data_IF_360469933774
#
_entry.id   IF_360469933774
#
_cell.length_a   1.000
_cell.length_b   1.000
_cell.length_c   1.000
_cell.angle_alpha   90.00
_cell.angle_beta   90.00
_cell.angle_gamma   90.00
#
_symmetry.space_group_name_H-M   'P 1'
#
loop_
_entity.id
_entity.type
_entity.pdbx_description
1 polymer ?
#
# COMPACT_ATOMS: atom_id res chain seq x y z
N UNK A 1 -3.02 -8.39 -17.90
CA UNK A 1 -3.19 -7.54 -17.87
C UNK A 1 -2.34 -6.36 -18.03
N UNK A 2 -2.67 -4.80 -18.36
CA UNK A 2 -1.77 -3.94 -18.50
C UNK A 2 -0.87 -3.34 -17.51
N UNK A 3 0.38 -2.89 -17.73
CA UNK A 3 1.33 -2.37 -16.53
C UNK A 3 0.25 -0.94 -15.83
N UNK A 4 0.38 -0.82 -14.84
CA UNK A 4 0.15 0.42 -14.58
C UNK A 4 1.68 1.49 -14.13
N UNK A 5 1.44 2.37 -14.34
CA UNK A 5 3.10 2.83 -14.52
C UNK A 5 2.81 4.53 -13.87
N UNK A 6 3.83 4.99 -13.14
CA UNK A 6 3.97 6.44 -12.53
C UNK A 6 5.41 6.91 -12.60
N UNK A 7 5.54 8.46 -12.45
CA UNK A 7 7.40 8.27 -12.83
C UNK A 7 7.28 9.98 -11.67
N UNK A 8 8.19 9.81 -11.14
CA UNK A 8 7.98 10.22 -9.85
C UNK A 8 9.28 10.84 -9.08
N UNK A 9 10.18 11.59 -9.13
CA UNK A 9 11.43 12.20 -8.25
C UNK A 9 10.83 11.91 -6.74
N UNK A 10 11.13 10.81 -5.94
CA UNK A 10 10.61 10.66 -4.87
C UNK A 10 11.81 11.04 -3.59
N UNK A 11 13.02 10.71 -3.69
CA UNK A 11 14.15 11.25 -2.96
C UNK A 11 14.87 12.10 -3.06
N UNK A 12 13.91 13.30 -4.18
CA UNK A 12 14.42 14.46 -4.57
C UNK A 12 16.32 14.54 -5.35
N UNK A 13 16.57 13.71 -5.90
CA UNK A 13 18.37 13.88 -6.06
C UNK A 13 18.45 14.23 -7.68
N UNK A 14 16.89 14.54 -8.16
CA UNK A 14 16.90 15.34 -9.66
C UNK A 14 16.43 14.69 -10.79
N UNK A 15 16.41 13.07 -10.74
CA UNK A 15 16.54 11.97 -11.69
C UNK A 15 15.10 11.24 -10.99
N UNK A 16 14.15 11.13 -11.95
CA UNK A 16 12.97 10.74 -11.91
C UNK A 16 13.00 9.18 -11.75
N UNK A 17 12.62 8.42 -10.89
CA UNK A 17 11.85 7.44 -10.90
C UNK A 17 11.03 6.63 -11.64
N UNK A 18 10.85 5.39 -12.15
CA UNK A 18 9.46 4.79 -12.71
C UNK A 18 9.27 3.85 -11.58
N UNK A 19 7.97 3.86 -11.13
CA UNK A 19 6.99 2.98 -10.47
C UNK A 19 6.30 2.66 -11.27
N UNK A 20 6.15 0.49 -11.51
CA UNK A 20 5.84 0.30 -12.46
C UNK A 20 5.45 -1.29 -11.84
N UNK A 21 3.41 -1.29 -11.55
CA UNK A 21 2.79 -2.63 -11.15
C UNK A 21 2.94 -3.26 -12.34
N UNK A 22 3.57 -4.73 -12.36
CA UNK A 22 2.87 -5.17 -13.65
C UNK A 22 2.87 -6.93 -12.99
N UNK A 23 1.95 -8.14 -13.44
CA UNK A 23 1.46 -9.35 -12.75
C UNK A 23 1.66 -9.43 -11.75
N UNK A 24 1.43 -8.07 -10.58
CA UNK A 24 1.73 -8.65 -9.07
C UNK A 24 3.35 -7.78 -8.63
N UNK A 25 4.05 -7.61 -8.99
CA UNK A 25 5.40 -6.85 -8.54
C UNK A 25 5.20 -5.66 -8.86
N UNK A 26 5.72 -4.81 -8.05
CA UNK A 26 5.88 -3.68 -8.07
C UNK A 26 7.57 -3.34 -8.16
N UNK A 27 7.92 -2.50 -9.37
CA UNK A 27 9.60 -2.21 -9.59
C UNK A 27 9.76 -0.82 -9.53
N UNK A 28 10.53 -0.56 -8.64
CA UNK A 28 11.14 0.77 -8.40
C UNK A 28 12.52 1.08 -9.66
N UNK A 29 12.53 1.58 -10.84
CA UNK A 29 13.92 1.69 -11.06
C UNK A 29 13.80 3.32 -11.70
N UNK A 30 15.28 3.64 -12.02
CA UNK A 30 15.60 4.97 -12.34
C UNK A 30 17.20 4.84 -13.27
N UNK A 31 17.50 5.80 -14.13
CA UNK A 31 17.75 5.30 -15.14
C UNK A 31 18.12 4.30 -16.25
N UNK A 32 17.10 3.32 -15.67
CA UNK A 32 17.06 1.98 -16.63
C UNK A 32 17.33 0.82 -15.85
N UNK A 33 18.18 1.66 -14.23
CA UNK A 33 18.72 0.43 -13.28
C UNK A 33 17.50 0.49 -12.34
N UNK A 34 17.30 -1.19 -11.83
CA UNK A 34 16.44 -1.45 -10.74
C UNK A 34 16.57 -1.04 -9.73
N UNK A 35 16.21 -0.27 -8.89
CA UNK A 35 16.66 0.14 -7.16
C UNK A 35 16.31 -0.58 -6.46
N UNK A 36 14.52 -1.12 -6.89
CA UNK A 36 13.91 -1.98 -5.68
C UNK A 36 12.86 -2.80 -6.57
N UNK A 37 12.20 -4.15 -5.67
CA UNK A 37 11.16 -5.22 -6.16
C UNK A 37 10.20 -5.54 -4.57
N UNK A 38 9.53 -5.37 -5.51
CA UNK A 38 8.21 -6.03 -4.29
C UNK A 38 9.12 -7.48 -3.78
N UNK A 39 8.92 -7.78 -2.36
CA UNK A 39 9.27 -9.56 -2.72
C UNK A 39 8.46 -10.66 -2.95
N UNK A 40 9.01 -11.14 -3.75
CA UNK A 40 8.35 -12.55 -4.55
C UNK A 40 7.20 -12.65 -3.56
N UNK A 41 7.21 -13.06 -2.27
CA UNK A 41 6.09 -13.53 -1.34
C UNK A 41 4.94 -12.88 -1.24
N UNK A 42 4.86 -11.54 -1.73
CA UNK A 42 3.80 -10.49 -1.90
C UNK A 42 3.20 -10.41 -3.29
N UNK A 43 1.93 -10.07 -3.54
CA UNK A 43 1.16 -9.78 -4.67
C UNK A 43 0.65 -8.29 -4.27
N UNK A 44 1.35 -7.28 -5.22
CA UNK A 44 0.73 -5.78 -5.07
C UNK A 44 -0.25 -5.82 -6.29
N UNK A 45 -1.55 -5.36 -5.54
CA UNK A 45 -2.59 -4.78 -6.27
C UNK A 45 -2.79 -3.53 -6.66
N UNK A 46 -2.51 -2.37 -5.72
CA UNK A 46 -2.54 -0.97 -6.51
C UNK A 46 -1.50 -0.23 -5.47
N UNK A 47 -1.05 0.49 -6.24
CA UNK A 47 -0.09 1.65 -5.62
C UNK A 47 -0.54 3.23 -6.15
N UNK A 48 -0.01 3.85 -5.10
CA UNK A 48 -0.06 5.29 -5.38
C UNK A 48 1.16 5.96 -5.32
N UNK A 49 1.50 7.45 -5.19
CA UNK A 49 2.59 7.77 -4.82
C UNK A 49 1.12 9.33 -4.32
N UNK A 50 2.12 9.79 -3.14
CA UNK A 50 1.61 11.09 -2.18
C UNK A 50 2.35 11.09 -0.82
N UNK A 51 2.31 12.45 -0.43
CA UNK A 51 2.77 12.62 0.80
C UNK A 51 1.34 12.42 1.97
N UNK A 52 1.56 11.04 2.06
CA UNK A 52 0.25 10.55 2.88
C UNK A 52 0.42 11.07 4.52
N UNK A 53 1.38 11.03 4.91
CA UNK A 53 1.96 11.71 6.52
C UNK A 53 1.59 12.87 6.57
N UNK A 54 1.99 13.92 5.32
CA UNK A 54 1.65 15.59 5.27
C UNK A 54 2.74 15.78 6.10
N UNK A 55 4.38 14.96 6.19
CA UNK A 55 5.40 15.19 6.05
C UNK A 55 6.33 16.36 5.48
N UNK A 56 5.34 16.67 4.34
CA UNK A 56 6.36 17.21 3.06
C UNK A 56 7.34 16.31 2.32
N UNK A 57 7.33 15.13 2.26
CA UNK A 57 8.03 14.53 1.64
C UNK A 57 7.09 13.31 0.99
N UNK A 58 7.11 13.09 -0.78
CA UNK A 58 5.70 11.73 -1.14
C UNK A 58 6.40 10.61 -0.31
N UNK A 59 5.37 9.86 -0.10
CA UNK A 59 5.57 8.32 -0.44
C UNK A 59 5.05 7.58 -1.16
N UNK A 60 5.58 6.14 -1.44
CA UNK A 60 5.22 5.37 -1.95
C UNK A 60 4.07 4.58 -1.25
N UNK A 61 2.59 4.76 -1.80
CA UNK A 61 1.55 3.63 -0.94
C UNK A 61 1.08 2.15 -1.95
N UNK A 62 1.46 0.92 -1.09
CA UNK A 62 1.02 -0.02 -2.13
C UNK A 62 -0.17 -0.80 -1.17
N UNK A 63 -0.76 -1.32 -2.34
CA UNK A 63 -2.07 -2.32 -1.60
C UNK A 63 -1.68 -3.77 -1.71
N UNK A 64 -1.22 -4.64 -0.80
CA UNK A 64 -0.68 -6.14 -1.34
C UNK A 64 -1.44 -7.13 -0.67
N UNK A 65 -1.11 -8.10 -1.11
CA UNK A 65 -1.77 -9.37 -0.84
C UNK A 65 -0.35 -10.18 -0.18
N UNK A 66 -0.73 -10.75 0.91
CA UNK A 66 0.52 -11.89 1.73
C UNK A 66 -0.17 -12.57 2.32
N UNK A 67 0.13 -13.38 2.78
CA UNK A 67 -0.16 -14.48 4.52
C UNK A 67 0.71 -13.78 5.22
N UNK A 68 -0.13 -13.88 6.20
CA UNK A 68 0.41 -13.51 7.75
C UNK A 68 0.64 -11.70 8.09
N UNK A 69 0.35 -11.20 9.38
CA UNK A 69 0.73 -9.78 9.69
C UNK A 69 1.79 -9.71 10.23
N UNK A 70 2.14 -10.69 11.06
CA UNK A 70 3.06 -10.34 11.88
C UNK A 70 4.66 -10.92 11.67
N UNK A 71 4.41 -11.70 10.69
CA UNK A 71 5.86 -12.42 10.01
C UNK A 71 6.36 -13.14 11.68
N UNK A 72 7.79 -13.66 11.42
CA UNK A 72 8.69 -13.43 12.54
C UNK A 72 8.95 -12.88 13.40
N UNK A 73 7.89 -11.82 13.63
CA UNK A 73 7.55 -10.88 14.95
C UNK A 73 6.49 -10.92 15.81
N UNK A 74 5.90 -12.25 15.98
CA UNK A 74 4.53 -12.69 16.58
C UNK A 74 4.67 -12.16 18.26
N UNK A 75 3.24 -11.28 18.22
CA UNK A 75 3.60 -10.62 19.58
C UNK A 75 3.06 -11.98 20.47
N UNK A 76 3.64 -11.90 21.87
CA UNK A 76 3.29 -12.70 22.72
C UNK A 76 2.11 -13.31 23.11
N UNK A 77 1.31 -12.28 23.18
CA UNK A 77 0.14 -12.26 23.45
C UNK A 77 -1.27 -12.92 22.74
N UNK A 78 -0.65 -13.16 21.50
CA UNK A 78 -1.48 -13.84 19.88
C UNK A 78 -1.71 -15.09 20.08
N UNK A 79 -2.53 -15.91 20.31
CA UNK A 79 -2.79 -17.00 20.21
C UNK A 79 -3.36 -17.90 19.26
N UNK A 80 -3.65 -17.00 18.52
CA UNK A 80 -4.35 -17.80 17.15
C UNK A 80 -3.33 -18.22 15.59
N UNK A 81 -3.56 -18.61 14.89
CA UNK A 81 -3.07 -18.92 13.37
C UNK A 81 -3.16 -17.20 12.87
N UNK A 82 -1.74 -17.50 11.93
CA UNK A 82 -1.66 -16.01 11.18
C UNK A 82 -0.90 -16.08 9.62
N UNK A 83 -1.99 -17.16 9.03
CA UNK A 83 -1.39 -18.05 7.96
C UNK A 83 -2.58 -17.62 6.73
N UNK A 84 -3.43 -16.74 7.19
CA UNK A 84 -4.39 -15.88 6.46
C UNK A 84 -3.95 -14.94 4.91
N UNK A 85 -3.99 -15.14 4.05
CA UNK A 85 -3.94 -14.35 2.36
C UNK A 85 -4.61 -13.12 2.54
N UNK A 86 -4.05 -12.07 2.50
CA UNK A 86 -5.08 -11.13 2.92
C UNK A 86 -4.39 -9.89 2.35
N UNK A 87 -5.18 -8.59 2.45
CA UNK A 87 -4.76 -7.68 2.25
C UNK A 87 -4.28 -6.77 3.10
N UNK A 88 -3.03 -5.94 2.87
CA UNK A 88 -2.25 -5.09 3.73
C UNK A 88 -2.21 -3.65 2.56
N UNK A 89 -1.83 -2.89 3.41
CA UNK A 89 -1.47 -1.29 2.93
C UNK A 89 -0.03 -0.93 3.97
N UNK A 90 0.74 -1.30 2.88
CA UNK A 90 1.89 -0.96 3.68
C UNK A 90 2.45 0.80 2.48
N UNK A 91 3.28 1.82 3.50
CA UNK A 91 3.74 2.60 3.21
C UNK A 91 5.27 3.31 3.02
N UNK A 92 5.73 2.96 1.39
CA UNK A 92 7.48 3.16 1.75
C UNK A 92 8.18 4.75 1.43
N UNK A 93 9.08 4.99 1.85
CA UNK A 93 9.83 6.31 1.64
C UNK A 93 11.06 5.76 0.52
N UNK A 94 11.46 6.84 -0.53
CA UNK A 94 12.72 5.86 -1.06
C UNK A 94 13.37 7.63 -0.68
N UNK A 95 14.56 7.05 0.06
CA UNK A 95 15.97 8.12 0.15
C UNK A 95 17.35 7.58 -0.14
N UNK A 96 17.60 8.17 -0.86
CA UNK A 96 18.94 7.73 -1.21
C UNK A 96 18.98 6.44 -2.11
N UNK A 97 18.35 6.29 -3.21
CA UNK A 97 18.18 4.95 -3.69
C UNK A 97 17.60 3.28 -3.64
N UNK A 98 17.18 4.40 -2.25
CA UNK A 98 16.90 2.97 -1.26
C UNK A 98 14.83 3.26 -0.88
N UNK A 99 14.56 2.04 -1.37
CA UNK A 99 13.11 1.90 -0.56
C UNK A 99 12.99 0.88 0.75
N UNK A 100 12.57 2.35 1.47
CA UNK A 100 12.95 1.85 2.80
C UNK A 100 10.90 2.08 3.82
N UNK A 101 10.61 0.86 4.46
CA UNK A 101 9.12 0.69 5.09
C UNK A 101 8.97 2.35 6.38
N UNK A 102 8.25 2.92 5.66
CA UNK A 102 7.69 3.85 6.85
C UNK A 102 6.73 3.40 8.06
N UNK A 103 5.44 2.26 7.19
CA UNK A 103 4.49 1.68 8.04
C UNK A 103 4.04 0.62 7.25
N UNK A 104 3.33 -0.20 7.72
CA UNK A 104 3.18 -1.88 7.58
C UNK A 104 1.63 -2.09 8.56
N UNK A 105 0.69 -2.10 7.89
CA UNK A 105 -0.60 -2.90 8.36
C UNK A 105 -0.29 -3.84 8.70
N UNK A 106 -1.08 -4.12 9.59
CA UNK A 106 -1.78 -5.93 9.86
C UNK A 106 -2.65 -5.72 8.58
N UNK A 107 -3.59 -7.20 8.43
CA UNK A 107 -4.22 -7.56 7.46
C UNK A 107 -5.55 -5.86 7.22
N UNK A 108 -5.68 -6.00 6.54
CA UNK A 108 -7.06 -4.70 6.54
C UNK A 108 -8.22 -5.63 6.62
N UNK A 109 -9.44 -5.19 7.47
CA UNK A 109 -10.89 -5.28 7.17
C UNK A 109 -11.65 -5.46 6.22
N UNK A 110 -11.25 -5.04 5.38
CA UNK A 110 -11.82 -4.76 3.75
C UNK A 110 -10.10 -4.75 2.33
N UNK A 111 -10.51 -5.21 2.11
CA UNK A 111 -9.36 -5.40 0.64
C UNK A 111 -9.31 -4.39 -0.08
N UNK A 112 -8.32 -3.52 -0.24
CA UNK A 112 -8.23 -2.17 -1.23
C UNK A 112 -8.23 -2.41 -2.93
N UNK A 113 -9.15 -2.07 -3.48
CA UNK A 113 -9.33 -2.68 -4.56
C UNK A 113 -9.02 -1.40 -5.68
N UNK A 114 -8.39 0.18 -5.15
CA UNK A 114 -8.03 1.45 -5.34
C UNK A 114 -7.35 1.94 -4.46
N UNK A 115 -6.73 2.89 -4.63
CA UNK A 115 -6.37 4.03 -4.13
C UNK A 115 -5.41 5.07 -4.17
N UNK A 116 -5.52 6.39 -4.25
CA UNK A 116 -4.70 7.58 -4.38
C UNK A 116 -5.19 8.54 -2.81
N UNK A 117 -3.97 9.42 -2.75
CA UNK A 117 -3.61 10.56 -1.98
C UNK A 117 -3.83 11.56 -3.03
N UNK A 118 -4.98 12.24 -1.93
CA UNK A 118 -5.42 13.56 -2.04
C UNK A 118 -5.42 14.54 -1.07
N UNK A 119 -5.72 15.78 -1.50
CA UNK A 119 -6.58 16.84 -0.31
C UNK A 119 -7.65 16.84 -1.15
N UNK A 120 -8.94 15.84 0.22
CA UNK A 120 -10.40 15.67 0.07
C UNK A 120 -11.13 16.64 0.51
N UNK A 121 -10.95 17.45 1.22
CA UNK A 121 -11.79 18.18 1.93
C UNK A 121 -11.10 19.89 2.43
N UNK A 122 -10.16 20.30 1.30
CA UNK A 122 -9.93 21.40 1.26
C UNK A 122 -8.71 22.14 2.39
N UNK A 123 -8.59 20.97 3.41
CA UNK A 123 -7.53 22.12 4.82
C UNK A 123 -6.50 22.24 4.38
N UNK A 124 -5.93 21.61 3.07
CA UNK A 124 -4.12 21.50 2.94
C UNK A 124 -3.45 20.31 3.18
N UNK A 125 -4.29 19.58 3.91
CA UNK A 125 -3.51 18.03 4.21
C UNK A 125 -3.58 16.63 3.02
N UNK A 126 -2.93 16.19 3.06
CA UNK A 126 -3.95 15.04 2.23
C UNK A 126 -4.52 13.97 2.67
N UNK A 127 -5.54 13.09 2.04
CA UNK A 127 -5.93 12.03 2.50
C UNK A 127 -5.77 11.26 1.71
N UNK A 128 -5.84 9.92 2.35
CA UNK A 128 -5.76 8.46 1.66
C UNK A 128 -7.36 8.26 1.10
N UNK A 129 -7.74 8.42 -0.10
CA UNK A 129 -8.99 7.81 -0.39
C UNK A 129 -8.89 6.59 -1.57
N UNK A 130 -9.59 5.22 -0.57
CA UNK A 130 -9.47 3.82 -0.54
C UNK A 130 -10.93 3.32 -1.58
N UNK A 131 -11.13 3.14 -2.20
CA UNK A 131 -11.87 2.38 -2.58
C UNK A 131 -12.00 0.81 -2.20
N UNK A 132 -12.71 0.19 -1.38
CA UNK A 132 -12.58 -0.96 -0.92
C UNK A 132 -13.60 -1.74 -1.02
N UNK A 133 -13.74 -3.25 -1.33
CA UNK A 133 -14.31 -4.26 -1.57
C UNK A 133 -14.76 -5.21 0.00
N UNK A 134 -15.39 -6.35 -0.97
CA UNK A 134 -15.75 -7.29 0.49
C UNK A 134 -13.74 -9.01 0.07
N UNK A 135 -14.04 -9.30 1.00
CA UNK A 135 -13.18 -10.42 1.36
C UNK A 135 -13.86 -11.76 0.59
N UNK A 136 -13.86 -12.42 -0.70
CA UNK A 136 -14.43 -13.65 -0.82
C UNK A 136 -13.30 -14.93 -0.77
N UNK A 137 -13.54 -15.83 0.40
CA UNK A 137 -12.84 -16.89 0.73
C UNK A 137 -12.84 -17.57 -0.91
N UNK A 138 -11.66 -18.25 -1.29
CA UNK A 138 -10.94 -19.14 -2.45
C UNK A 138 -11.37 -20.60 -1.77
N UNK A 139 -10.24 -20.62 -1.31
CA UNK A 139 -10.27 -21.85 -0.22
C UNK A 139 -9.18 -21.88 1.09
N UNK A 140 -9.88 -22.32 2.14
CA UNK A 140 -9.11 -22.43 3.26
C UNK A 140 -9.20 -21.14 3.42
N UNK A 141 -7.91 -20.65 4.31
CA UNK A 141 -7.31 -19.16 4.43
C UNK A 141 -7.35 -17.96 3.71
N UNK A 142 -7.41 -18.43 1.90
CA UNK A 142 -6.95 -17.50 0.42
C UNK A 142 -7.89 -17.12 0.50
N UNK A 143 -7.96 -15.96 0.48
CA UNK A 143 -9.28 -14.82 0.09
C UNK A 143 -8.98 -13.88 -1.02
N UNK A 144 -9.44 -13.26 -1.67
CA UNK A 144 -9.32 -12.64 -2.86
C UNK A 144 -10.75 -11.24 -2.72
N UNK A 145 -10.28 -9.99 -3.22
CA UNK A 145 -11.21 -9.25 -3.79
C UNK A 145 -12.44 -9.47 -4.30
N UNK A 146 -13.61 -9.03 -3.69
CA UNK A 146 -14.71 -9.14 -4.38
C UNK A 146 -14.94 -7.52 -4.20
N UNK A 147 -15.15 -7.45 -5.58
CA UNK A 147 -15.64 -5.77 -6.16
C UNK A 147 -17.43 -5.02 -6.74
N UNK A 148 -18.13 -6.72 -6.36
CA UNK A 148 -19.41 -5.99 -6.15
C UNK A 148 -20.23 -5.08 -5.21
N UNK A 149 -19.87 -5.28 -3.98
CA UNK A 149 -20.31 -3.80 -3.11
C UNK A 149 -18.99 -3.04 -2.67
N UNK A 150 -18.26 -2.22 -3.45
CA UNK A 150 -17.29 -1.38 -3.40
C UNK A 150 -17.91 -0.35 -2.32
N UNK A 151 -17.38 0.19 -1.62
CA UNK A 151 -17.46 1.32 -1.02
C UNK A 151 -16.26 2.70 -1.13
N UNK A 152 -15.96 3.67 -1.20
CA UNK A 152 -15.33 4.78 -0.87
C UNK A 152 -15.16 4.98 0.61
N UNK A 153 -14.02 5.28 0.84
CA UNK A 153 -13.21 5.38 2.04
C UNK A 153 -12.36 6.83 1.95
N UNK A 154 -12.50 7.40 3.19
CA UNK A 154 -11.57 8.66 3.41
C UNK A 154 -10.54 8.56 4.40
N UNK A 155 -9.34 7.81 4.31
CA UNK A 155 -8.56 8.25 5.44
C UNK A 155 -7.50 9.07 5.90
N UNK A 156 -7.16 9.75 7.06
CA UNK A 156 -6.33 10.39 7.39
C UNK A 156 -5.13 9.37 8.17
N UNK A 157 -4.11 10.44 8.00
CA UNK A 157 -2.60 9.51 8.73
C UNK A 157 -2.84 10.44 10.07
N UNK A 158 -2.93 9.50 11.17
CA UNK A 158 -2.82 9.75 12.41
C UNK A 158 -1.86 9.20 13.67
N UNK A 159 -0.66 9.96 13.75
CA UNK A 159 0.54 9.52 14.64
C UNK A 159 1.07 8.45 14.29
N UNK A 160 0.44 7.02 14.37
CA UNK A 160 0.88 5.98 14.22
C UNK A 160 0.55 5.11 13.05
N UNK A 161 -0.81 5.87 12.19
CA UNK A 161 -1.24 5.31 11.19
C UNK A 161 -2.40 5.89 10.36
N UNK A 162 -3.11 4.46 9.92
CA UNK A 162 -4.36 5.48 8.93
C UNK A 162 -5.96 4.93 9.70
N UNK A 163 -6.27 6.36 10.09
CA UNK A 163 -7.73 6.12 10.79
C UNK A 163 -8.84 6.64 9.67
N UNK A 164 -9.81 6.49 9.68
CA UNK A 164 -11.25 6.78 9.36
C UNK A 164 -11.94 8.20 8.94
N UNK A 165 -11.06 8.67 8.26
CA UNK A 165 -12.35 10.08 8.69
C UNK A 165 -14.15 9.58 8.27
N UNK A 166 -14.65 10.09 9.52
CA UNK A 166 -15.84 9.98 9.81
C UNK A 166 -17.11 10.19 8.21
N UNK A 167 -18.44 9.79 8.75
CA UNK A 167 -19.16 9.65 7.10
C UNK A 167 -19.95 11.15 7.16
#
# INVERSE_FOLDING_TARGET
MPAVQATADLDRDGAPETYTLRRGVLTVAEGGKILWKSPSTWRASAFALGDADNDGTVELLLSVWKRGSFGRHRPFWFRGEDAGYKNHLFVHRLAEDTVKPVWLSSNLDRPIISLSVRDTDGDGQNELVVTEGDYRQVTGEVFAPDARNTRVTVWRWEEWGFALCGP
#
